data_IF_857811370319
#
_entry.id   IF_857811370319
#
_cell.length_a   1.000
_cell.length_b   1.000
_cell.length_c   1.000
_cell.angle_alpha   90.00
_cell.angle_beta   90.00
_cell.angle_gamma   90.00
#
_symmetry.space_group_name_H-M   'P 1'
#
loop_
_entity.id
_entity.type
_entity.pdbx_description
1 polymer ?
#
# COMPACT_ATOMS: atom_id res chain seq x y z
N UNK A 1 2.39 -19.36 2.72
CA UNK A 1 2.73 -20.50 2.02
C UNK A 1 2.21 -20.82 0.82
N UNK A 2 1.41 -20.20 0.44
CA UNK A 2 0.51 -20.91 -1.02
C UNK A 2 0.94 -20.36 -2.03
N UNK A 3 1.33 -18.64 -1.91
CA UNK A 3 2.09 -18.33 -3.43
C UNK A 3 3.71 -18.38 -3.31
N UNK A 4 4.38 -19.14 -2.04
CA UNK A 4 5.58 -19.61 -2.36
C UNK A 4 5.59 -21.08 -3.57
N UNK A 5 4.61 -21.68 -2.73
CA UNK A 5 4.33 -23.05 -3.80
C UNK A 5 4.23 -22.76 -5.69
N UNK A 6 3.30 -21.23 -5.96
CA UNK A 6 3.42 -21.57 -6.94
C UNK A 6 4.63 -20.45 -7.85
N UNK A 7 6.06 -20.80 -6.55
CA UNK A 7 7.30 -20.14 -6.93
C UNK A 7 7.05 -18.69 -7.68
N UNK A 8 6.16 -17.97 -6.58
CA UNK A 8 5.85 -16.59 -6.51
C UNK A 8 7.16 -16.02 -5.18
N UNK A 9 7.55 -14.73 -5.18
CA UNK A 9 8.71 -14.39 -4.32
C UNK A 9 7.37 -12.80 -3.82
N UNK A 10 6.73 -13.09 -3.12
CA UNK A 10 5.87 -11.53 -2.43
C UNK A 10 6.64 -10.78 -1.43
N UNK A 11 7.25 -9.87 -1.33
CA UNK A 11 7.79 -8.97 -0.69
C UNK A 11 6.83 -8.15 0.30
N UNK A 12 7.03 -7.60 1.89
CA UNK A 12 6.63 -7.23 2.18
C UNK A 12 7.96 -5.76 2.17
N UNK A 13 6.43 -4.42 1.88
CA UNK A 13 7.87 -3.12 2.25
C UNK A 13 7.06 -2.70 3.66
N UNK A 14 5.87 -2.48 4.01
CA UNK A 14 5.67 -1.93 4.57
C UNK A 14 4.79 -2.46 5.25
N UNK A 15 3.70 -2.23 6.87
CA UNK A 15 2.84 -2.59 7.45
C UNK A 15 2.51 -1.84 8.43
N UNK A 16 2.30 -2.30 9.48
CA UNK A 16 2.05 -1.43 10.96
C UNK A 16 2.87 -0.24 10.86
N UNK A 17 2.74 1.48 10.91
CA UNK A 17 3.13 2.66 10.98
C UNK A 17 3.01 3.19 11.96
N UNK A 18 3.72 3.48 13.02
CA UNK A 18 2.73 4.66 14.61
C UNK A 18 2.96 5.70 14.07
N UNK A 19 1.72 6.75 14.74
CA UNK A 19 1.52 7.92 14.65
C UNK A 19 2.83 9.16 14.18
N UNK A 20 3.80 9.27 14.83
CA UNK A 20 5.15 9.80 14.63
C UNK A 20 5.92 9.22 13.63
N UNK A 21 5.76 8.04 12.98
CA UNK A 21 6.42 8.23 11.82
C UNK A 21 5.65 7.70 10.49
N UNK A 22 4.00 8.09 10.57
CA UNK A 22 2.99 8.65 9.25
C UNK A 22 3.28 10.47 9.57
N UNK A 23 3.55 10.96 10.59
CA UNK A 23 3.87 12.20 10.69
C UNK A 23 4.98 13.18 9.77
N UNK A 24 6.09 12.23 10.48
CA UNK A 24 7.24 12.42 9.33
C UNK A 24 7.83 11.74 8.25
N UNK A 25 6.94 10.91 7.28
CA UNK A 25 6.68 10.35 6.30
C UNK A 25 5.94 11.50 5.35
N UNK A 26 5.04 12.24 6.10
CA UNK A 26 4.14 13.89 5.26
C UNK A 26 4.93 14.47 5.09
N UNK A 27 5.94 14.89 6.37
CA UNK A 27 6.18 15.72 5.94
C UNK A 27 7.63 15.70 5.17
N UNK A 28 7.99 14.58 4.89
CA UNK A 28 9.39 14.52 3.99
C UNK A 28 8.80 14.45 2.89
N UNK A 29 7.55 13.82 2.65
CA UNK A 29 6.72 13.62 1.06
C UNK A 29 6.08 15.12 0.50
N UNK A 30 5.66 15.86 1.83
CA UNK A 30 5.54 17.64 1.32
C UNK A 30 6.88 18.54 1.22
N UNK A 31 8.33 17.92 1.68
CA UNK A 31 9.46 18.68 1.38
C UNK A 31 9.27 17.95 0.05
N UNK A 32 9.58 16.89 -0.44
CA UNK A 32 10.57 16.55 -1.42
C UNK A 32 9.01 16.40 -3.17
N UNK A 33 7.97 16.60 -2.61
CA UNK A 33 7.07 16.37 -3.83
C UNK A 33 5.87 17.96 -4.02
N UNK A 34 5.80 18.45 -2.77
CA UNK A 34 5.11 19.79 -2.47
C UNK A 34 3.57 19.25 -1.69
N UNK A 35 3.01 20.12 -1.52
CA UNK A 35 1.88 19.32 -0.45
C UNK A 35 0.54 18.55 -1.63
N UNK A 36 0.51 19.00 -2.23
CA UNK A 36 -0.57 18.76 -3.61
C UNK A 36 -0.58 16.89 -3.66
N UNK A 37 1.11 17.01 -3.81
CA UNK A 37 1.40 15.38 -4.13
C UNK A 37 1.24 14.74 -2.98
N UNK A 38 1.74 15.36 -1.47
CA UNK A 38 1.76 14.37 -0.81
C UNK A 38 0.26 14.19 -0.08
N UNK A 39 -0.60 14.67 -0.05
CA UNK A 39 -2.08 14.53 0.76
C UNK A 39 -3.00 13.44 -0.63
N UNK A 40 -2.15 13.25 -1.71
CA UNK A 40 -2.72 12.33 -2.92
C UNK A 40 -1.66 10.54 -2.46
N UNK A 41 -0.58 10.96 -2.31
CA UNK A 41 0.41 10.24 -2.18
C UNK A 41 0.40 9.10 -0.80
N UNK A 42 0.33 10.22 0.01
CA UNK A 42 0.54 9.86 1.72
C UNK A 42 -1.10 10.40 2.48
N UNK A 43 -0.78 10.16 3.61
CA UNK A 43 -1.70 10.11 4.54
C UNK A 43 -1.17 10.89 5.70
N UNK A 44 -2.21 11.96 5.99
CA UNK A 44 -1.66 12.53 7.54
C UNK A 44 -1.96 11.90 9.03
N UNK A 45 -1.23 12.28 9.68
CA UNK A 45 -1.22 11.16 10.74
C UNK A 45 -2.67 10.82 11.42
N UNK A 46 -3.33 10.02 12.04
CA UNK A 46 -4.36 9.27 11.47
C UNK A 46 -5.71 8.91 10.80
N UNK A 47 -4.57 9.02 10.29
CA UNK A 47 -5.99 8.95 8.27
C UNK A 47 -5.20 8.06 7.29
N UNK A 48 -4.38 7.17 8.17
CA UNK A 48 -3.17 6.04 7.15
C UNK A 48 -3.96 4.63 8.31
N UNK A 49 -4.46 4.04 7.42
CA UNK A 49 -5.31 2.96 7.90
C UNK A 49 -4.06 1.84 8.39
N UNK A 50 -2.21 1.86 7.67
CA UNK A 50 -1.19 0.81 8.58
C UNK A 50 -1.45 1.84 9.80
N UNK A 51 -2.04 2.40 10.62
CA UNK A 51 -1.77 3.15 12.12
C UNK A 51 -2.60 1.89 12.77
N UNK A 52 -3.79 1.26 12.26
CA UNK A 52 -4.77 0.04 12.44
C UNK A 52 -3.91 -1.12 13.08
N UNK A 53 -2.86 -1.46 12.45
CA UNK A 53 -2.09 -2.18 12.09
C UNK A 53 -2.63 -3.36 11.08
N UNK A 54 -3.61 -3.03 9.85
CA UNK A 54 -4.54 -4.17 9.20
C UNK A 54 -4.02 -3.96 7.73
N UNK A 55 -3.23 -3.43 7.70
CA UNK A 55 -2.76 -2.96 5.94
C UNK A 55 -1.49 -3.56 5.71
N UNK A 56 -0.98 -4.03 4.42
CA UNK A 56 0.38 -4.32 3.90
C UNK A 56 0.32 -3.47 2.41
N UNK A 57 1.77 -3.09 2.13
CA UNK A 57 1.95 -2.56 1.05
C UNK A 57 3.05 -4.29 0.62
N UNK A 58 2.70 -4.21 -0.67
CA UNK A 58 3.79 -4.80 -1.44
C UNK A 58 4.27 -4.35 -2.34
N UNK A 59 5.60 -4.11 -2.62
CA UNK A 59 5.88 -3.46 -4.18
C UNK A 59 7.19 -4.17 -3.90
N UNK A 60 7.41 -4.24 -5.80
CA UNK A 60 8.97 -4.80 -6.31
C UNK A 60 9.01 -2.87 -6.71
N UNK A 61 10.37 -2.78 -7.26
CA UNK A 61 10.65 -1.54 -7.28
C UNK A 61 10.27 -0.60 -8.26
N UNK A 62 9.40 -1.20 -9.07
CA UNK A 62 8.44 -0.38 -10.31
C UNK A 62 7.12 -0.25 -10.03
N UNK A 63 6.39 0.86 -10.30
CA UNK A 63 4.99 1.21 -10.13
C UNK A 63 3.90 -0.06 -10.80
N UNK A 64 4.32 -1.09 -11.39
CA UNK A 64 3.41 -1.80 -12.10
C UNK A 64 3.35 -3.51 -11.48
N UNK A 65 3.25 -3.40 -9.82
CA UNK A 65 2.80 -4.64 -9.17
C UNK A 65 1.63 -5.36 -9.89
N UNK A 66 0.89 -4.78 -9.88
CA UNK A 66 -0.47 -5.11 -10.70
C UNK A 66 0.01 -5.92 -11.86
N UNK A 67 0.88 -5.88 -12.75
CA UNK A 67 1.43 -6.41 -14.04
C UNK A 67 2.72 -7.50 -13.75
N UNK A 68 3.25 -7.24 -12.52
CA UNK A 68 3.47 -8.72 -12.16
C UNK A 68 3.09 -9.64 -11.88
N UNK A 69 3.37 -11.23 -12.10
CA UNK A 69 2.89 -12.44 -11.20
C UNK A 69 2.36 -12.44 -9.82
N UNK A 70 3.06 -12.19 -8.58
CA UNK A 70 2.71 -11.66 -7.44
C UNK A 70 1.21 -10.68 -7.52
N UNK A 71 1.72 -9.55 -8.41
CA UNK A 71 0.60 -8.50 -8.07
C UNK A 71 -0.88 -8.83 -8.99
N UNK A 72 -0.58 -9.99 -9.64
CA UNK A 72 -1.77 -10.85 -10.26
C UNK A 72 -2.50 -11.73 -9.58
N UNK A 73 -1.42 -12.53 -8.52
CA UNK A 73 -1.54 -13.52 -7.90
C UNK A 73 -2.17 -12.73 -6.56
N UNK A 74 -2.03 -11.86 -5.64
CA UNK A 74 -2.44 -11.16 -4.96
C UNK A 74 -3.61 -10.34 -5.16
N UNK A 75 -3.96 -10.18 -6.45
CA UNK A 75 -5.40 -9.56 -6.76
C UNK A 75 -6.72 -10.55 -6.84
N UNK A 76 -6.23 -11.60 -7.00
CA UNK A 76 -7.21 -12.65 -7.75
C UNK A 76 -7.00 -13.68 -6.10
N UNK A 77 -6.08 -13.53 -5.06
CA UNK A 77 -6.41 -14.08 -4.06
C UNK A 77 -6.69 -13.75 -2.58
N UNK A 78 -5.63 -12.70 -2.43
CA UNK A 78 -6.27 -11.63 -0.91
C UNK A 78 -7.67 -11.59 -0.43
N UNK A 79 -8.60 -12.16 -0.90
CA UNK A 79 -9.94 -12.00 -0.74
C UNK A 79 -10.18 -13.30 -0.21
N UNK A 80 -9.48 -14.53 -0.31
CA UNK A 80 -9.10 -15.97 0.33
C UNK A 80 -8.64 -15.72 1.44
N UNK A 81 -7.67 -14.96 1.57
CA UNK A 81 -7.14 -14.75 3.44
C UNK A 81 -7.70 -13.36 4.01
N UNK A 82 -9.16 -12.60 3.51
CA UNK A 82 -9.07 -11.85 4.15
C UNK A 82 -8.84 -10.14 4.02
N UNK A 83 -8.26 -10.24 3.21
CA UNK A 83 -7.77 -8.98 2.54
C UNK A 83 -8.78 -8.63 1.17
N UNK A 84 -8.54 -7.29 1.45
CA UNK A 84 -9.18 -6.64 0.09
C UNK A 84 -8.17 -5.33 -0.65
N UNK A 85 -8.64 -4.93 -1.96
CA UNK A 85 -7.19 -3.56 -2.12
C UNK A 85 -7.96 -2.75 -2.01
N UNK A 86 -7.49 -2.16 -1.20
CA UNK A 86 -7.57 -0.39 -0.64
C UNK A 86 -8.24 0.37 -1.66
N UNK A 87 -7.34 0.54 -2.49
CA UNK A 87 -7.37 1.93 -3.40
C UNK A 87 -7.24 1.25 -5.09
N UNK A 88 -8.50 0.77 -5.52
CA UNK A 88 -8.70 0.12 -6.74
C UNK A 88 -8.96 1.34 -7.78
N UNK A 89 -7.98 1.44 -8.75
CA UNK A 89 -8.36 2.21 -9.97
C UNK A 89 -9.44 2.95 -10.09
N UNK A 90 -9.46 4.24 -10.65
CA UNK A 90 -10.91 4.53 -10.71
C UNK A 90 -11.69 5.19 -9.90
N UNK A 91 -11.36 4.83 -8.31
CA UNK A 91 -12.40 4.99 -7.61
C UNK A 91 -11.32 5.96 -6.07
N UNK A 92 -10.68 6.83 -6.88
CA UNK A 92 -10.06 7.96 -6.11
C UNK A 92 -11.37 8.95 -5.35
N UNK A 93 -12.15 9.04 -6.10
CA UNK A 93 -13.35 9.98 -5.60
C UNK A 93 -14.11 9.29 -3.98
N UNK A 94 -13.46 8.00 -3.81
CA UNK A 94 -14.63 7.18 -2.95
C UNK A 94 -13.78 7.31 -1.91
N UNK A 95 -12.32 6.79 -2.26
CA UNK A 95 -11.24 6.64 -1.48
C UNK A 95 -10.06 7.79 -0.92
N UNK A 96 -10.40 8.89 -1.40
CA UNK A 96 -9.38 9.90 -1.03
C UNK A 96 -8.15 10.46 -2.31
#
# INVERSE_FOLDING_TARGET
>A
MQAKKNGLQIKIISAYRTKEYQNFLFKYNVKTYGIKSAQIQSAISNHSQHQLGTTIDFINTDDNLLNTKEGKWLYENSSKYGFSLSYPKKHEKETG
#
